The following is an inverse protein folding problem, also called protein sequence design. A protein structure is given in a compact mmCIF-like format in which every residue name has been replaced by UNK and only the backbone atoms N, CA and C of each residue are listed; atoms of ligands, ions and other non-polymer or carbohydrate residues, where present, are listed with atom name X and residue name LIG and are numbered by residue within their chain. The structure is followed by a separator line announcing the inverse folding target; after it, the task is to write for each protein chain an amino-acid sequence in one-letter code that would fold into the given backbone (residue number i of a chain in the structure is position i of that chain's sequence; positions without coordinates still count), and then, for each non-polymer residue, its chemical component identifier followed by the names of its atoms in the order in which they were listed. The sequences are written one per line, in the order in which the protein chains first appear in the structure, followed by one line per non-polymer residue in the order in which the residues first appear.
data_IF_776439507401
#
_entry.id   IF_776439507401
#
_cell.length_a   1.000
_cell.length_b   1.000
_cell.length_c   1.000
_cell.angle_alpha   90.00
_cell.angle_beta   90.00
_cell.angle_gamma   90.00
#
_symmetry.space_group_name_H-M   'P 1'
#
loop_
_entity.id
_entity.type
_entity.pdbx_description
1 polymer ?
#
# COMPACT_ATOMS: atom_id res chain seq x y z
N UNK A 1 -2.17 -23.98 0.90
CA UNK A 1 -2.49 -22.40 0.26
C UNK A 1 -1.86 -22.03 -0.66
N UNK A 2 -2.28 -21.75 -1.76
CA UNK A 2 -1.69 -20.87 -2.83
C UNK A 2 -1.09 -19.62 -2.31
N UNK A 3 0.57 -19.53 -2.45
CA UNK A 3 1.17 -18.07 -2.17
C UNK A 3 0.36 -17.05 -3.00
N UNK A 4 -0.10 -15.85 -2.53
CA UNK A 4 -0.41 -14.71 -2.65
C UNK A 4 0.59 -13.90 -3.72
N UNK A 5 0.57 -13.82 -4.98
CA UNK A 5 1.65 -12.80 -5.72
C UNK A 5 1.44 -11.89 -5.39
N UNK A 6 2.25 -11.37 -4.79
CA UNK A 6 2.62 -9.42 -4.85
C UNK A 6 2.96 -8.77 -6.18
N UNK A 7 2.33 -8.12 -6.75
CA UNK A 7 2.87 -7.26 -8.16
C UNK A 7 3.06 -5.99 -7.18
N UNK A 8 4.47 -5.49 -7.67
CA UNK A 8 5.09 -4.17 -7.53
C UNK A 8 4.07 -3.70 -8.63
N UNK A 9 4.49 -1.89 -7.89
CA UNK A 9 3.49 -1.25 -9.44
C UNK A 9 4.55 0.10 -9.28
N UNK A 10 4.60 0.54 -10.60
CA UNK A 10 5.85 1.85 -10.73
C UNK A 10 5.50 3.02 -9.85
N UNK A 11 4.29 2.62 -8.53
CA UNK A 11 4.64 3.70 -7.70
C UNK A 11 5.28 3.03 -6.73
N UNK A 12 6.76 4.06 -6.48
CA UNK A 12 7.51 3.55 -5.27
C UNK A 12 6.86 3.40 -4.12
N UNK A 13 6.71 2.06 -3.45
CA UNK A 13 6.34 1.08 -2.17
C UNK A 13 5.09 1.33 -2.09
N UNK A 14 4.44 1.20 -3.32
CA UNK A 14 3.05 0.36 -3.68
C UNK A 14 3.26 -0.64 -4.46
N UNK A 15 2.42 -1.57 -3.73
CA UNK A 15 2.18 -2.81 -4.07
C UNK A 15 0.60 -3.50 -3.71
N UNK A 16 0.26 -4.77 -4.47
CA UNK A 16 -0.79 -5.28 -4.47
C UNK A 16 -0.79 -6.95 -4.65
N UNK A 17 -1.57 -7.66 -3.86
CA UNK A 17 -1.74 -9.19 -4.03
C UNK A 17 -3.45 -9.01 -5.10
N UNK A 18 -3.42 -9.70 -5.38
CA UNK A 18 -4.46 -10.39 -6.24
C UNK A 18 -5.27 -11.74 -5.67
N UNK A 19 -6.49 -11.71 -5.08
CA UNK A 19 -6.71 -12.82 -4.54
C UNK A 19 -8.36 -12.88 -5.07
N UNK A 20 -8.36 -14.05 -6.12
CA UNK A 20 -9.29 -14.11 -6.69
C UNK A 20 -9.91 -13.13 -7.65
N UNK A 21 -10.68 -12.28 -7.37
CA UNK A 21 -10.91 -10.99 -8.25
C UNK A 21 -10.33 -10.01 -7.07
N UNK A 22 -10.18 -10.17 -6.21
CA UNK A 22 -9.87 -8.88 -5.17
C UNK A 22 -8.42 -8.23 -5.76
N UNK A 23 -8.20 -6.91 -5.26
CA UNK A 23 -6.85 -6.71 -4.93
C UNK A 23 -6.75 -6.11 -3.63
N UNK A 24 -6.01 -6.61 -3.09
CA UNK A 24 -5.78 -5.62 -1.71
C UNK A 24 -4.16 -5.04 -2.17
N UNK A 25 -4.53 -3.78 -1.25
CA UNK A 25 -3.03 -3.01 -1.80
C UNK A 25 -2.88 -2.39 -0.18
N UNK A 26 -1.04 -2.55 -0.72
CA UNK A 26 0.12 -2.61 0.39
C UNK A 26 0.83 -1.16 0.29
N UNK A 27 1.29 -0.56 1.34
CA UNK A 27 2.15 0.42 1.10
C UNK A 27 3.60 0.32 2.07
N UNK A 28 4.90 0.83 1.39
CA UNK A 28 5.70 0.47 2.13
C UNK A 28 6.80 1.97 2.45
N UNK A 29 6.71 2.59 3.52
CA UNK A 29 7.14 3.98 3.74
C UNK A 29 7.60 3.93 4.93
N UNK A 30 8.76 5.02 5.08
CA UNK A 30 9.29 5.20 5.89
C UNK A 30 9.21 6.71 7.05
N UNK A 31 8.63 6.55 7.97
CA UNK A 31 7.81 7.12 9.33
C UNK A 31 9.25 8.26 9.40
N UNK A 32 9.05 9.69 9.30
CA UNK A 32 10.10 10.99 10.01
C UNK A 32 10.45 10.85 11.23
N UNK A 33 9.82 10.17 12.04
CA UNK A 33 9.98 9.89 13.46
C UNK A 33 11.20 9.17 13.73
N UNK A 34 10.84 8.17 13.05
CA UNK A 34 11.36 6.38 14.05
C UNK A 34 12.62 6.10 12.68
N UNK A 35 12.07 6.90 11.57
CA UNK A 35 13.51 6.37 10.38
C UNK A 35 12.60 4.49 9.72
N UNK A 36 12.19 3.78 10.42
CA UNK A 36 11.76 2.94 10.43
C UNK A 36 11.35 2.35 9.09
N UNK A 37 11.27 1.22 8.39
CA UNK A 37 10.64 1.05 7.19
C UNK A 37 9.04 0.07 7.93
N UNK A 38 8.02 1.02 7.27
CA UNK A 38 6.97 0.31 7.79
C UNK A 38 5.86 -0.77 6.39
N UNK A 39 5.62 -1.58 6.38
CA UNK A 39 4.22 -2.18 5.86
C UNK A 39 2.99 -1.97 5.98
N UNK A 40 2.09 -1.60 5.45
CA UNK A 40 0.86 -1.19 5.83
C UNK A 40 -0.32 -1.40 4.62
N UNK A 41 -1.26 -2.51 4.80
CA UNK A 41 -2.41 -2.82 4.06
C UNK A 41 -2.78 -1.23 4.36
N UNK A 42 -3.78 -0.94 3.13
CA UNK A 42 -4.74 0.57 2.91
C UNK A 42 -5.69 0.33 2.64
N UNK A 43 -6.18 -0.98 1.75
CA UNK A 43 -7.64 -1.26 1.21
C UNK A 43 -7.30 -2.15 0.01
N UNK A 44 -8.91 -2.34 0.02
CA UNK A 44 -9.19 -3.06 -1.13
C UNK A 44 -9.81 -2.31 -1.98
N UNK A 45 -9.77 -3.33 -3.75
CA UNK A 45 -10.30 -2.63 -4.77
C UNK A 45 -11.81 -2.23 -4.81
N UNK A 46 -12.27 -3.19 -3.66
CA UNK A 46 -13.60 -3.13 -3.87
C UNK A 46 -14.31 -1.92 -3.22
N UNK A 47 -13.46 -1.27 -1.69
CA UNK A 47 -13.63 -0.18 -1.21
C UNK A 47 -13.26 1.14 -1.90
N UNK A 48 -12.87 1.31 -2.93
CA UNK A 48 -12.44 2.09 -4.49
C UNK A 48 -11.33 2.38 -3.93
N UNK A 49 -10.40 1.52 -3.42
CA UNK A 49 -8.84 1.49 -3.73
C UNK A 49 -8.08 1.78 -4.63
N UNK A 50 -6.87 2.30 -5.40
CA UNK A 50 -6.78 2.03 -6.58
C UNK A 50 -4.95 2.24 -6.14
N UNK A 51 -4.07 2.00 -7.33
CA UNK A 51 -2.75 2.35 -6.89
C UNK A 51 -2.42 3.74 -6.83
N UNK A 52 -2.86 4.67 -7.66
CA UNK A 52 -2.67 5.96 -7.30
C UNK A 52 -2.99 6.43 -6.17
N UNK A 53 -4.27 6.27 -5.12
CA UNK A 53 -4.78 6.15 -3.80
C UNK A 53 -3.97 5.71 -2.73
N UNK A 54 -2.96 4.69 -2.81
CA UNK A 54 -2.65 4.23 -2.15
C UNK A 54 -1.04 4.72 -2.37
N UNK A 55 -0.22 5.46 -3.17
CA UNK A 55 0.62 6.11 -3.66
C UNK A 55 0.14 7.77 -2.42
N UNK A 56 -0.67 8.33 -3.18
CA UNK A 56 -0.98 9.44 -2.05
C UNK A 56 -1.50 9.30 -0.65
N UNK A 57 -1.56 7.81 -0.33
CA UNK A 57 -2.14 7.83 1.26
C UNK A 57 -0.55 7.37 1.65
N UNK A 58 0.47 7.16 0.74
CA UNK A 58 1.72 6.36 1.14
C UNK A 58 2.99 7.93 1.42
N UNK A 59 2.37 8.93 0.36
CA UNK A 59 2.78 10.27 0.72
C UNK A 59 2.17 11.10 2.28
N UNK A 60 0.83 10.88 2.47
CA UNK A 60 0.71 11.57 3.72
C UNK A 60 1.19 10.89 4.88
N UNK A 61 1.20 9.43 4.77
CA UNK A 61 2.19 8.51 6.17
C UNK A 61 3.75 9.19 6.26
N UNK A 62 4.21 9.34 5.08
CA UNK A 62 5.68 9.67 4.82
C UNK A 62 5.49 11.09 5.79
N UNK A 63 4.67 11.98 5.56
CA UNK A 63 4.82 13.08 6.00
C UNK A 63 3.99 13.54 7.59
N UNK A 64 4.23 11.64 8.27
CA UNK A 64 3.56 11.85 9.29
C UNK A 64 2.19 12.42 9.95
N UNK A 65 1.51 12.46 8.64
CA UNK A 65 -0.45 12.77 8.59
C UNK A 65 -0.91 11.30 8.59
N UNK A 66 -1.34 10.90 9.41
CA UNK A 66 -1.90 9.60 9.66
C UNK A 66 -3.78 10.14 9.83
N UNK A 67 -4.24 9.78 9.23
CA UNK A 67 -5.93 9.99 9.67
C UNK A 67 -5.57 9.69 10.70
#
# INVERSE_FOLDING_TARGET
MPRAVRVRTDYKGVSYVEKSDERIFYITYRRPESRKLYEEKVGRKSEGWAVARAAAERARRMNGQAQ
#
